data_IF_782644996584
#
_entry.id   IF_782644996584
#
_cell.length_a   1.000
_cell.length_b   1.000
_cell.length_c   1.000
_cell.angle_alpha   90.00
_cell.angle_beta   90.00
_cell.angle_gamma   90.00
#
_symmetry.space_group_name_H-M   'P 1'
#
loop_
_entity.id
_entity.type
_entity.pdbx_description
1 polymer ?
#
# COMPACT_ATOMS: atom_id res chain seq x y z
N UNK A 1 9.56 14.67 -4.04
CA UNK A 1 10.21 14.25 -5.06
C UNK A 1 9.58 12.35 -4.86
N UNK A 2 9.05 12.00 -5.55
CA UNK A 2 9.47 10.36 -5.50
C UNK A 2 10.05 9.94 -6.85
N UNK A 3 10.92 9.34 -6.63
CA UNK A 3 11.90 8.36 -7.90
C UNK A 3 11.66 7.11 -7.50
N UNK A 4 11.55 6.03 -8.68
CA UNK A 4 10.90 4.91 -8.50
C UNK A 4 11.67 4.39 -10.20
N UNK A 5 12.40 3.25 -9.81
CA UNK A 5 12.76 2.34 -10.97
C UNK A 5 12.54 0.89 -10.71
N UNK A 6 12.36 0.13 -11.76
CA UNK A 6 11.89 -1.45 -11.75
C UNK A 6 12.97 -1.96 -11.49
N UNK A 7 13.79 -2.00 -11.68
CA UNK A 7 15.28 -2.72 -11.54
C UNK A 7 16.47 -2.17 -10.88
N UNK A 8 16.67 -2.61 -9.88
CA UNK A 8 18.05 -2.48 -9.22
C UNK A 8 18.30 -3.78 -9.58
N UNK A 9 20.45 -3.44 -9.35
CA UNK A 9 20.97 -4.50 -9.57
C UNK A 9 21.86 -4.57 -8.24
N UNK A 10 21.67 -4.08 -7.25
CA UNK A 10 21.99 -3.95 -6.15
C UNK A 10 20.94 -3.84 -5.03
N UNK A 11 19.78 -4.84 -5.12
CA UNK A 11 18.34 -5.02 -4.05
C UNK A 11 17.84 -4.06 -4.51
N UNK A 12 16.93 -3.97 -3.02
CA UNK A 12 15.88 -3.02 -2.81
C UNK A 12 16.84 -1.62 -2.32
N UNK A 13 16.38 -0.41 -3.13
CA UNK A 13 16.64 1.08 -2.60
C UNK A 13 15.47 1.86 -2.31
N UNK A 14 14.95 1.80 -1.23
CA UNK A 14 14.17 2.65 -0.52
C UNK A 14 15.05 3.39 0.46
N UNK A 15 14.88 4.46 0.58
CA UNK A 15 15.66 5.80 1.28
C UNK A 15 14.64 7.13 0.95
N UNK A 16 14.37 7.61 2.43
CA UNK A 16 13.58 8.98 2.50
C UNK A 16 14.70 10.11 2.59
N UNK A 17 14.32 11.37 2.32
CA UNK A 17 14.86 12.08 3.01
C UNK A 17 13.54 13.81 2.99
N UNK A 18 13.87 14.07 4.15
CA UNK A 18 12.76 15.63 4.35
C UNK A 18 14.14 16.52 5.15
N UNK A 19 13.85 17.27 4.41
CA UNK A 19 14.69 18.70 4.57
C UNK A 19 13.66 19.98 5.19
N UNK A 20 14.02 20.36 6.24
CA UNK A 20 13.13 21.01 7.24
C UNK A 20 14.11 22.71 6.97
N UNK A 21 13.30 23.46 7.75
CA UNK A 21 14.45 24.71 8.08
C UNK A 21 15.48 24.57 9.07
N UNK A 22 15.60 23.95 9.78
CA UNK A 22 16.41 23.86 10.57
C UNK A 22 17.67 22.27 10.95
N UNK A 23 16.34 21.60 10.31
CA UNK A 23 17.37 19.97 10.14
C UNK A 23 17.08 19.72 8.97
N UNK A 24 17.59 18.40 9.03
CA UNK A 24 17.63 17.47 7.93
C UNK A 24 17.47 15.71 8.40
N UNK A 25 16.59 15.08 8.12
CA UNK A 25 16.65 13.83 8.36
C UNK A 25 16.46 13.03 6.95
N UNK A 26 17.30 11.88 7.43
CA UNK A 26 17.47 11.12 5.99
C UNK A 26 17.51 9.39 6.60
N UNK A 27 16.84 8.58 6.20
CA UNK A 27 16.84 6.70 5.94
C UNK A 27 17.64 5.93 5.08
N UNK A 28 18.25 5.53 5.06
CA UNK A 28 19.20 4.73 4.16
C UNK A 28 18.56 2.96 4.17
N UNK A 29 19.28 2.62 3.50
CA UNK A 29 19.06 0.90 3.17
C UNK A 29 19.64 0.35 4.38
N UNK A 30 18.36 -0.89 4.45
CA UNK A 30 18.38 -1.79 5.20
C UNK A 30 19.68 -2.92 4.77
N UNK A 31 20.41 -3.07 5.50
CA UNK A 31 22.00 -4.90 5.01
C UNK A 31 21.47 -5.91 6.19
N UNK A 32 21.81 -6.79 5.50
CA UNK A 32 21.93 -8.14 6.19
C UNK A 32 22.42 -7.79 7.61
N UNK A 33 23.53 -7.53 7.64
CA UNK A 33 23.92 -7.63 8.46
C UNK A 33 25.01 -5.83 8.67
N UNK A 34 25.88 -5.85 9.07
CA UNK A 34 26.58 -4.33 9.61
C UNK A 34 28.43 -4.71 8.75
N UNK A 35 28.55 -5.52 8.67
CA UNK A 35 30.16 -5.90 8.37
C UNK A 35 30.55 -4.97 7.18
N UNK A 36 31.94 -4.58 7.22
CA UNK A 36 32.77 -3.88 5.94
C UNK A 36 33.64 -4.30 5.12
N UNK A 37 33.84 -4.22 3.79
CA UNK A 37 35.32 -4.63 3.41
C UNK A 37 36.01 -3.45 3.20
N UNK A 38 37.56 -4.22 3.65
CA UNK A 38 38.46 -2.61 3.70
C UNK A 38 39.57 -3.42 2.72
N UNK A 39 39.74 -2.84 1.42
CA UNK A 39 40.72 -3.09 0.53
C UNK A 39 41.52 -2.11 -0.14
N UNK A 40 42.89 -1.75 -0.63
CA UNK A 40 43.50 -0.89 -1.21
C UNK A 40 42.55 -0.20 -2.21
N UNK A 41 41.57 -1.06 -2.93
CA UNK A 41 40.74 -0.77 -4.04
C UNK A 41 39.22 -0.38 -3.60
N UNK A 42 38.59 -1.05 -2.77
CA UNK A 42 37.11 -1.27 -2.33
C UNK A 42 37.17 -0.77 -0.91
N UNK A 43 36.25 0.18 -0.13
CA UNK A 43 36.02 -0.16 1.29
C UNK A 43 34.18 0.05 0.68
N UNK A 44 33.68 -0.72 1.68
CA UNK A 44 32.18 -0.56 1.87
C UNK A 44 31.50 -1.95 2.26
N UNK A 45 30.06 -1.69 2.67
CA UNK A 45 29.22 -3.01 2.93
C UNK A 45 29.64 -4.44 2.46
N UNK A 46 30.02 -5.14 3.16
CA UNK A 46 30.37 -6.61 2.58
C UNK A 46 28.98 -7.30 2.20
N UNK A 47 27.75 -6.81 2.01
CA UNK A 47 26.65 -7.23 1.54
C UNK A 47 25.83 -6.24 1.11
N UNK A 48 24.93 -6.88 -0.20
CA UNK A 48 24.14 -5.68 -0.44
C UNK A 48 22.90 -5.86 0.16
N UNK A 49 21.91 -4.27 0.25
CA UNK A 49 20.67 -4.50 0.92
C UNK A 49 19.87 -5.74 0.25
N UNK A 50 19.19 -5.52 1.68
CA UNK A 50 17.88 -6.90 1.27
C UNK A 50 17.09 -6.63 -0.26
N UNK A 51 17.32 -7.71 -1.13
CA UNK A 51 16.26 -8.55 -2.03
C UNK A 51 14.45 -8.67 -2.23
N UNK A 52 14.67 -9.16 -0.79
CA UNK A 52 13.34 -9.67 -0.46
C UNK A 52 12.92 -8.89 0.12
N UNK A 53 11.30 -8.80 -0.07
CA UNK A 53 10.28 -7.65 0.23
C UNK A 53 10.21 -8.42 1.60
N UNK A 54 9.95 -9.23 2.20
CA UNK A 54 9.67 -10.31 3.64
C UNK A 54 10.93 -9.98 4.23
N UNK A 55 12.12 -9.72 3.86
CA UNK A 55 13.30 -9.65 5.00
C UNK A 55 13.40 -8.45 5.30
N UNK A 56 13.37 -7.35 4.10
CA UNK A 56 12.89 -6.18 4.02
C UNK A 56 12.18 -5.77 5.09
N UNK A 57 10.93 -6.26 4.99
CA UNK A 57 10.24 -5.60 5.80
C UNK A 57 9.23 -6.40 6.59
N UNK A 58 10.24 -6.94 7.44
CA UNK A 58 9.61 -8.33 8.67
C UNK A 58 8.89 -7.84 9.71
N UNK A 59 9.68 -6.73 10.25
CA UNK A 59 9.45 -5.98 11.37
C UNK A 59 7.93 -4.74 10.85
N UNK A 60 8.12 -4.48 9.92
CA UNK A 60 6.76 -3.35 9.78
C UNK A 60 5.65 -4.35 9.41
N UNK A 61 5.67 -5.53 8.83
CA UNK A 61 4.62 -6.33 8.88
C UNK A 61 3.92 -6.90 10.12
N UNK A 62 4.69 -6.80 11.11
CA UNK A 62 4.61 -7.43 12.22
C UNK A 62 4.17 -6.02 13.18
N UNK A 63 4.62 -5.04 13.11
CA UNK A 63 4.53 -4.08 13.86
C UNK A 63 2.97 -3.56 13.00
N UNK A 64 2.52 -3.56 11.81
CA UNK A 64 1.35 -3.00 11.29
C UNK A 64 0.48 -3.77 11.61
N UNK A 65 0.37 -5.65 12.06
CA UNK A 65 -0.54 -6.41 12.01
C UNK A 65 -0.44 -6.33 13.69
N UNK A 66 0.22 -6.24 14.41
CA UNK A 66 -0.26 -6.22 16.16
C UNK A 66 -1.00 -4.30 15.95
N UNK A 67 -0.71 -3.61 15.45
CA UNK A 67 -1.72 -1.90 15.70
C UNK A 67 -2.65 -2.42 14.92
N UNK A 68 -3.42 -3.22 13.91
CA UNK A 68 -4.60 -3.57 13.60
C UNK A 68 -5.12 -4.23 14.57
N UNK A 69 -4.40 -5.51 14.75
CA UNK A 69 -5.30 -6.42 16.77
C UNK A 69 -5.14 -5.33 17.67
N UNK A 70 -4.48 -4.37 17.86
CA UNK A 70 -4.96 -3.43 19.05
C UNK A 70 -6.32 -2.47 18.82
N UNK A 71 -6.23 -2.10 17.64
CA UNK A 71 -6.98 -1.42 16.94
C UNK A 71 -8.68 -2.29 17.12
N UNK A 72 -8.75 -3.26 16.89
CA UNK A 72 -9.68 -4.29 17.14
C UNK A 72 -9.84 -4.52 18.53
N UNK A 73 -9.16 -4.65 19.25
CA UNK A 73 -9.28 -5.31 20.34
C UNK A 73 -9.92 -4.24 21.49
N UNK A 74 -9.30 -2.81 21.24
CA UNK A 74 -9.93 -1.81 21.92
C UNK A 74 -10.46 -1.43 21.67
N UNK A 75 -11.44 -1.49 19.98
CA UNK A 75 -12.44 -0.45 20.01
C UNK A 75 -11.58 0.98 19.35
N UNK A 76 -10.65 1.15 18.76
CA UNK A 76 -9.81 2.17 18.69
C UNK A 76 -9.40 2.98 17.12
N UNK A 77 -9.75 3.67 16.57
CA UNK A 77 -9.13 4.50 15.15
C UNK A 77 -8.09 3.53 14.49
N UNK A 78 -7.89 2.61 13.45
CA UNK A 78 -6.76 1.99 13.16
C UNK A 78 -5.58 3.33 12.25
N UNK A 79 -4.36 2.68 12.27
CA UNK A 79 -3.61 4.03 12.28
C UNK A 79 -3.60 4.34 10.52
N UNK A 80 -3.68 3.47 9.47
CA UNK A 80 -4.11 3.24 8.31
C UNK A 80 -5.79 3.29 7.94
N UNK A 81 -6.28 4.18 7.18
CA UNK A 81 -8.14 4.09 6.90
C UNK A 81 -7.98 3.68 5.24
N UNK A 82 -8.80 3.81 5.25
CA UNK A 82 -9.58 3.69 3.81
C UNK A 82 -9.42 5.38 2.67
N UNK A 83 -9.36 6.29 3.65
CA UNK A 83 -9.12 7.73 3.19
C UNK A 83 -7.88 7.95 2.83
N UNK A 84 -6.70 7.21 3.42
CA UNK A 84 -5.23 7.06 3.31
C UNK A 84 -5.57 6.79 1.55
N UNK A 85 -5.53 5.04 1.45
CA UNK A 85 -5.51 4.75 0.51
C UNK A 85 -6.68 5.27 -1.16
N UNK A 86 -7.37 5.64 -0.52
CA UNK A 86 -8.13 6.69 -1.71
C UNK A 86 -7.04 7.43 -2.23
N UNK A 87 -6.49 8.72 -1.34
CA UNK A 87 -5.56 9.73 -1.64
C UNK A 87 -4.30 9.65 -2.05
N UNK A 88 -4.11 8.04 -1.80
CA UNK A 88 -2.69 7.27 -2.74
C UNK A 88 -3.14 7.09 -4.15
N UNK A 89 -4.55 6.65 -4.19
CA UNK A 89 -4.73 6.50 -5.71
C UNK A 89 -5.12 7.63 -6.42
N UNK A 90 -5.58 8.98 -5.62
CA UNK A 90 -5.44 10.15 -6.37
C UNK A 90 -4.65 10.40 -7.00
N UNK A 91 -3.64 10.00 -6.29
CA UNK A 91 -1.82 10.95 -6.44
C UNK A 91 -1.61 10.09 -7.37
N UNK A 92 -1.77 9.36 -7.43
CA UNK A 92 -0.83 8.10 -8.31
C UNK A 92 -1.98 8.35 -10.18
N UNK A 93 -3.29 8.55 -10.26
CA UNK A 93 -3.77 9.18 -11.45
C UNK A 93 -3.36 9.81 -11.88
N UNK A 94 -3.27 11.17 -10.87
CA UNK A 94 -2.70 12.21 -11.47
C UNK A 94 -1.04 12.37 -11.80
N UNK A 95 -0.42 11.95 -10.98
CA UNK A 95 0.68 11.34 -12.05
C UNK A 95 1.04 11.12 -12.77
N UNK A 96 -0.23 9.89 -13.25
CA UNK A 96 -0.32 8.74 -14.46
C UNK A 96 -0.48 9.96 -15.88
N UNK A 97 -1.56 11.38 -15.82
CA UNK A 97 -2.14 12.26 -16.30
C UNK A 97 -1.17 13.10 -16.49
N UNK A 98 -0.25 13.53 -15.02
CA UNK A 98 1.04 14.35 -16.08
C UNK A 98 1.82 13.42 -16.63
N UNK A 99 2.11 12.79 -16.43
CA UNK A 99 2.92 11.41 -17.44
C UNK A 99 2.35 12.04 -18.87
N UNK A 100 1.51 11.88 -19.09
CA UNK A 100 0.88 11.79 -20.59
C UNK A 100 0.73 13.47 -21.09
N UNK A 101 0.13 14.63 -20.53
CA UNK A 101 0.40 15.45 -21.00
C UNK A 101 1.38 16.41 -20.77
N UNK A 102 2.26 15.72 -20.23
CA UNK A 102 3.77 16.56 -19.80
C UNK A 102 3.33 18.21 -18.91
N UNK A 103 2.61 17.74 -18.40
CA UNK A 103 2.38 19.24 -17.56
C UNK A 103 1.95 18.57 -15.82
N UNK A 104 1.54 20.22 -14.59
CA UNK A 104 1.28 19.73 -13.99
C UNK A 104 0.27 19.28 -13.96
N UNK A 105 -0.49 18.44 -13.10
CA UNK A 105 -1.81 18.34 -13.06
C UNK A 105 -2.71 18.37 -11.39
N UNK A 106 -3.31 19.51 -11.48
CA UNK A 106 -4.07 19.64 -10.19
C UNK A 106 -4.74 18.27 -9.50
N UNK A 107 -5.01 17.97 -8.46
CA UNK A 107 -5.68 16.79 -7.44
C UNK A 107 -7.55 17.10 -8.05
N UNK A 108 -7.50 18.21 -7.86
CA UNK A 108 -8.87 18.67 -8.40
C UNK A 108 -9.18 18.11 -9.35
N UNK A 109 -8.06 18.21 -10.69
CA UNK A 109 -9.11 17.27 -11.80
C UNK A 109 -9.26 16.43 -11.57
N UNK A 110 -8.68 15.54 -10.68
CA UNK A 110 -9.08 14.11 -10.58
C UNK A 110 -10.21 13.55 -9.67
N UNK A 111 -10.38 14.37 -8.30
CA UNK A 111 -11.74 14.57 -7.43
C UNK A 111 -12.92 14.83 -8.14
N UNK A 112 -12.58 15.94 -9.30
CA UNK A 112 -13.42 16.67 -9.97
C UNK A 112 -14.23 15.64 -10.98
N UNK A 113 -13.57 14.50 -11.40
CA UNK A 113 -13.67 13.29 -12.11
C UNK A 113 -14.37 11.79 -10.95
N UNK A 114 -14.61 12.72 -9.71
CA UNK A 114 -15.25 11.91 -8.62
C UNK A 114 -16.37 12.70 -7.67
N UNK A 115 -17.72 12.61 -8.58
CA UNK A 115 -18.85 12.58 -7.62
C UNK A 115 -19.04 12.45 -6.47
N UNK A 116 -19.21 13.94 -5.82
CA UNK A 116 -19.35 13.30 -4.15
C UNK A 116 -20.77 13.89 -3.61
N UNK A 117 -21.93 13.27 -3.23
CA UNK A 117 -23.19 13.37 -3.18
C UNK A 117 -23.08 14.29 -2.14
N UNK A 118 -22.60 13.88 -0.73
CA UNK A 118 -22.03 14.50 0.68
C UNK A 118 -20.98 14.09 1.16
N UNK A 119 -20.76 14.48 2.79
CA UNK A 119 -19.13 14.06 2.91
C UNK A 119 -18.75 12.85 3.17
N UNK A 120 -19.82 11.83 3.02
CA UNK A 120 -19.76 10.58 3.35
C UNK A 120 -19.97 9.63 2.15
N UNK A 121 -20.69 10.01 1.46
CA UNK A 121 -21.20 9.56 -0.46
C UNK A 121 -20.81 9.95 -1.48
N UNK A 122 -19.69 9.46 -1.88
CA UNK A 122 -18.69 9.96 -2.96
C UNK A 122 -18.47 8.66 -4.19
N UNK A 123 -19.27 8.75 -5.43
CA UNK A 123 -18.86 8.18 -6.48
C UNK A 123 -17.95 8.38 -7.58
N UNK A 124 -16.85 7.72 -7.57
CA UNK A 124 -16.02 7.74 -8.78
C UNK A 124 -17.07 8.09 -10.11
N UNK A 125 -17.17 8.96 -10.85
CA UNK A 125 -17.84 8.96 -12.38
C UNK A 125 -16.75 7.91 -13.09
N UNK A 126 -17.80 6.34 -13.11
CA UNK A 126 -17.32 5.76 -13.58
C UNK A 126 -17.39 5.75 -15.52
N UNK A 127 -17.57 6.51 -15.98
CA UNK A 127 -17.81 7.21 -17.26
C UNK A 127 -16.89 7.41 -18.24
N UNK A 128 -15.06 7.57 -17.19
CA UNK A 128 -13.97 7.91 -17.57
C UNK A 128 -13.31 6.42 -18.22
N UNK A 129 -12.74 6.42 -19.40
CA UNK A 129 -11.96 5.52 -19.99
C UNK A 129 -10.51 5.20 -19.43
N UNK A 130 -10.45 5.82 -18.22
CA UNK A 130 -9.15 5.38 -17.37
C UNK A 130 -8.81 4.24 -16.85
N UNK A 131 -10.06 3.35 -16.45
CA UNK A 131 -10.18 2.09 -16.09
C UNK A 131 -10.79 1.11 -16.94
N UNK A 132 -9.30 0.00 -16.94
CA UNK A 132 -9.92 -0.85 -17.88
C UNK A 132 -11.25 -1.83 -17.56
N UNK A 133 -11.97 -2.94 -18.98
CA UNK A 133 -12.71 -3.25 -18.39
C UNK A 133 -12.93 -4.37 -17.56
N UNK A 134 -13.63 -4.41 -16.31
CA UNK A 134 -13.36 -5.08 -15.25
C UNK A 134 -12.89 -4.56 -14.14
N UNK A 135 -12.42 -3.48 -14.00
CA UNK A 135 -11.60 -2.51 -12.95
C UNK A 135 -12.54 -1.36 -13.03
N UNK A 136 -13.27 -1.17 -13.88
CA UNK A 136 -14.36 0.38 -13.54
C UNK A 136 -14.99 0.10 -11.86
N UNK A 137 -14.54 0.91 -11.32
CA UNK A 137 -14.82 1.70 -10.02
C UNK A 137 -16.92 1.17 -10.17
N UNK A 138 -17.34 0.60 -9.25
CA UNK A 138 -18.87 0.58 -9.39
C UNK A 138 -18.98 2.03 -8.63
N UNK A 139 -20.00 2.87 -9.34
CA UNK A 139 -20.71 4.00 -9.40
C UNK A 139 -20.40 4.34 -8.16
N UNK A 140 -21.33 3.37 -7.10
CA UNK A 140 -21.30 3.65 -5.77
C UNK A 140 -20.33 3.06 -4.31
N UNK A 141 -19.80 3.76 -3.47
CA UNK A 141 -18.59 3.37 -2.28
C UNK A 141 -19.51 2.10 -1.64
N UNK A 142 -20.71 2.13 -1.69
CA UNK A 142 -21.46 0.95 -0.94
C UNK A 142 -21.08 -0.03 -1.62
N UNK A 143 -21.03 -0.35 -2.96
CA UNK A 143 -20.83 -1.36 -3.60
C UNK A 143 -19.46 -2.41 -3.98
N UNK A 144 -18.27 -1.09 -3.32
CA UNK A 144 -16.65 -1.17 -3.24
C UNK A 144 -16.42 -2.40 -1.95
N UNK A 145 -17.23 -1.50 -1.10
CA UNK A 145 -17.52 -2.53 0.28
C UNK A 145 -18.03 -3.83 0.31
N UNK A 146 -17.55 -4.99 0.29
CA UNK A 146 -17.43 -6.29 0.58
C UNK A 146 -18.48 -6.53 1.61
N UNK A 147 -19.39 -7.14 2.02
CA UNK A 147 -20.35 -7.29 2.61
C UNK A 147 -19.51 -7.89 4.62
N UNK A 148 -19.61 -6.98 5.14
CA UNK A 148 -19.21 -7.74 6.66
C UNK A 148 -18.98 -8.94 7.35
N UNK A 149 -18.58 -9.65 6.72
CA UNK A 149 -18.72 -11.10 6.52
C UNK A 149 -19.44 -11.78 8.56
N UNK A 150 -19.08 -10.85 9.30
CA UNK A 150 -20.01 -10.99 10.42
C UNK A 150 -21.61 -10.84 10.21
N UNK A 151 -22.00 -10.22 8.71
CA UNK A 151 -23.50 -10.26 8.73
C UNK A 151 -23.56 -11.37 8.11
N UNK A 152 -22.85 -12.10 7.30
CA UNK A 152 -23.43 -13.25 6.61
C UNK A 152 -23.18 -14.51 7.59
N UNK A 153 -22.79 -14.41 8.76
CA UNK A 153 -22.46 -15.48 9.46
C UNK A 153 -24.06 -16.42 10.12
N UNK A 154 -25.13 -15.82 9.18
CA UNK A 154 -26.42 -15.91 9.71
C UNK A 154 -26.64 -17.63 9.26
N UNK A 155 -26.22 -17.68 7.93
CA UNK A 155 -26.91 -19.27 7.13
C UNK A 155 -25.72 -20.49 7.43
N UNK A 156 -24.44 -20.52 7.57
CA UNK A 156 -23.61 -21.13 6.93
C UNK A 156 -22.29 -21.73 8.03
N UNK A 157 -22.62 -22.16 9.35
CA UNK A 157 -22.15 -22.45 10.34
C UNK A 157 -21.26 -23.93 9.78
N UNK A 158 -21.55 -24.31 8.84
CA UNK A 158 -21.13 -26.02 8.03
C UNK A 158 -19.79 -25.63 7.36
N UNK A 159 -19.82 -24.87 6.60
CA UNK A 159 -18.93 -25.20 5.60
C UNK A 159 -17.05 -24.87 5.78
N UNK A 160 -16.95 -24.04 6.90
CA UNK A 160 -15.34 -23.79 7.42
C UNK A 160 -14.71 -25.03 7.72
N UNK A 161 -15.65 -25.97 8.94
CA UNK A 161 -15.32 -26.85 9.33
C UNK A 161 -15.18 -28.31 8.66
N UNK A 162 -16.06 -28.48 7.68
CA UNK A 162 -15.57 -29.12 6.50
C UNK A 162 -14.32 -29.17 5.28
N UNK A 163 -14.22 -27.41 5.38
CA UNK A 163 -13.31 -27.19 4.80
C UNK A 163 -11.38 -27.44 5.47
N UNK A 164 -11.72 -27.83 6.61
CA UNK A 164 -10.78 -27.88 7.55
C UNK A 164 -10.34 -28.97 7.62
N UNK A 165 -11.49 -29.99 7.83
CA UNK A 165 -11.34 -31.30 7.47
C UNK A 165 -10.99 -32.43 6.74
N UNK A 166 -11.29 -31.42 5.43
CA UNK A 166 -10.47 -32.39 4.29
C UNK A 166 -9.12 -32.21 3.87
N UNK A 167 -8.52 -30.35 4.38
CA UNK A 167 -7.40 -30.49 4.26
C UNK A 167 -6.34 -31.67 5.03
N UNK A 168 -6.71 -31.99 5.90
CA UNK A 168 -6.15 -32.58 7.19
C UNK A 168 -6.00 -34.24 7.28
N UNK A 169 -6.54 -34.54 5.96
CA UNK A 169 -6.39 -35.89 5.96
C UNK A 169 -6.02 -36.52 4.67
N UNK A 170 -5.01 -35.11 3.81
CA UNK A 170 -4.05 -35.65 2.54
C UNK A 170 -2.79 -35.63 3.09
N UNK A 171 -2.32 -36.57 3.84
CA UNK A 171 -1.13 -37.26 4.00
C UNK A 171 -1.62 -38.54 4.15
#
# INVERSE_FOLDING_TARGET
MIDVCRQSSFGYDQRAEVLGTQVMIQTDNVYPNTAKIYKNDFTGNADMPYDFFLSRYNEAYVTETIAFCESLVNDTPVPCTGEDGLVALIMALAADKSAEENRWVSFREIVEQVYCASPTECELLATSEVFPDGFKPTGKAADLLLPREDQQKGEGAGSLQRWWSNMVKSD
#
